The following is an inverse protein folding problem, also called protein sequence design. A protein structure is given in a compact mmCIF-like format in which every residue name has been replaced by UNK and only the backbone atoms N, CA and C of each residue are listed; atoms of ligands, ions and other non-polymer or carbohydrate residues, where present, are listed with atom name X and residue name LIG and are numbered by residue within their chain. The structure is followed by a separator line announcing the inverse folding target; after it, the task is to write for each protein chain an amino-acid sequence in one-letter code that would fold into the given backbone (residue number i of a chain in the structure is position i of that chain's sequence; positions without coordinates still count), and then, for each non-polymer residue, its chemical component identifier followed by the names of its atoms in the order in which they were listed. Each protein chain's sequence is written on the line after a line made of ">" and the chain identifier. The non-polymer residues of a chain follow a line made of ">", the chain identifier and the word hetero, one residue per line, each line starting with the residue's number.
data_IF_680687340849
#
_entry.id   IF_680687340849
#
_cell.length_a   1.000
_cell.length_b   1.000
_cell.length_c   1.000
_cell.angle_alpha   90.00
_cell.angle_beta   90.00
_cell.angle_gamma   90.00
#
_symmetry.space_group_name_H-M   'P 1'
#
loop_
_entity.id
_entity.type
_entity.pdbx_description
1 polymer ?
#
# COMPACT_ATOMS: atom_id res chain seq x y z
N UNK A 1 -19.21 4.35 9.77
CA UNK A 1 -18.87 4.37 9.03
C UNK A 1 -17.82 5.57 8.69
N UNK A 2 -18.61 6.43 8.60
CA UNK A 2 -18.08 7.62 8.28
C UNK A 2 -16.40 8.23 9.55
N UNK A 3 -16.86 7.77 10.88
CA UNK A 3 -16.42 8.36 11.94
C UNK A 3 -14.87 7.68 11.84
N UNK A 4 -14.90 6.34 11.12
CA UNK A 4 -13.76 4.94 10.62
C UNK A 4 -12.95 5.60 9.43
N UNK A 5 -13.41 6.23 8.56
CA UNK A 5 -12.89 6.96 7.37
C UNK A 5 -12.21 8.06 7.59
N UNK A 6 -12.49 8.90 8.45
CA UNK A 6 -12.14 9.90 8.79
C UNK A 6 -10.41 9.56 9.54
N UNK A 7 -10.44 8.12 10.73
CA UNK A 7 -9.32 7.98 10.69
C UNK A 7 -8.62 7.64 10.13
N UNK A 8 -8.81 6.47 8.88
CA UNK A 8 -8.19 6.05 8.17
C UNK A 8 -7.58 7.52 6.87
N UNK A 9 -8.34 8.09 7.17
CA UNK A 9 -7.36 9.43 5.84
C UNK A 9 -6.89 10.29 6.95
N UNK A 10 -6.65 10.40 8.25
CA UNK A 10 -6.18 11.15 9.46
C UNK A 10 -4.30 10.47 9.25
N UNK A 11 -4.55 9.03 9.30
CA UNK A 11 -3.34 8.02 9.77
C UNK A 11 -2.28 7.98 8.36
N UNK A 12 -3.09 7.98 7.16
CA UNK A 12 -2.67 8.29 5.87
C UNK A 12 -2.16 9.05 5.66
N UNK A 13 -2.31 10.53 6.42
CA UNK A 13 -2.22 11.82 5.82
C UNK A 13 -0.53 11.94 6.69
N UNK A 14 -1.02 11.73 8.16
CA UNK A 14 0.10 11.76 9.31
C UNK A 14 1.52 10.59 8.65
N UNK A 15 0.88 9.53 8.36
CA UNK A 15 1.86 8.49 8.05
C UNK A 15 3.29 9.12 6.98
N UNK A 16 2.41 9.52 5.97
CA UNK A 16 3.16 10.42 4.70
C UNK A 16 3.94 11.31 5.24
N UNK A 17 3.45 12.00 6.07
CA UNK A 17 4.00 13.58 7.14
C UNK A 17 5.53 13.09 7.65
N UNK A 18 4.85 11.89 8.41
CA UNK A 18 6.01 11.41 9.56
C UNK A 18 7.03 11.13 8.40
N UNK A 19 6.93 9.81 7.04
CA UNK A 19 7.67 9.23 6.18
C UNK A 19 8.19 10.83 5.41
N UNK A 20 7.93 11.58 5.08
CA UNK A 20 8.66 13.08 4.37
C UNK A 20 9.37 13.59 5.20
N UNK A 21 9.00 13.58 6.31
CA UNK A 21 9.99 14.67 7.43
C UNK A 21 11.01 13.77 8.09
N UNK A 22 10.56 12.81 9.00
CA UNK A 22 11.60 11.76 9.68
C UNK A 22 12.33 10.58 9.47
N UNK A 23 11.89 10.34 7.80
CA UNK A 23 12.40 9.17 7.55
C UNK A 23 13.08 10.05 6.25
N UNK A 24 12.47 11.29 5.39
CA UNK A 24 13.75 11.37 3.98
C UNK A 24 14.25 12.56 4.94
N UNK A 25 13.59 13.98 4.81
CA UNK A 25 14.23 15.44 5.20
C UNK A 25 15.29 15.37 6.08
N UNK A 26 15.03 14.96 7.42
CA UNK A 26 15.90 14.71 8.56
C UNK A 26 16.85 13.73 8.63
N UNK A 27 16.85 12.35 7.31
CA UNK A 27 18.00 11.96 6.56
C UNK A 27 18.88 12.69 6.29
N UNK A 28 18.08 13.58 4.94
CA UNK A 28 19.22 13.97 4.03
C UNK A 28 19.21 16.00 4.72
N UNK A 29 19.23 15.81 5.57
CA UNK A 29 19.60 17.02 6.49
C UNK A 29 20.83 16.56 7.57
N UNK A 30 21.17 15.00 7.23
CA UNK A 30 22.63 14.89 7.88
C UNK A 30 23.65 15.16 6.59
N UNK A 31 23.26 15.17 5.77
CA UNK A 31 24.58 15.63 4.74
C UNK A 31 24.74 17.47 4.43
N UNK A 32 23.95 17.99 5.11
CA UNK A 32 23.98 19.26 4.64
C UNK A 32 25.03 19.76 5.92
N UNK A 33 25.83 20.54 5.68
CA UNK A 33 26.86 21.77 6.40
C UNK A 33 26.16 22.06 7.23
N UNK A 34 26.67 21.68 8.96
CA UNK A 34 25.95 22.58 10.18
C UNK A 34 26.30 23.98 10.79
N UNK A 35 25.20 24.60 10.08
CA UNK A 35 25.45 25.97 10.52
C UNK A 35 24.30 26.05 11.57
N UNK A 36 24.69 26.72 12.38
CA UNK A 36 23.67 27.48 13.66
C UNK A 36 22.21 27.85 12.83
N UNK A 37 22.14 28.48 11.66
CA UNK A 37 20.64 28.24 11.38
C UNK A 37 20.20 27.29 10.64
N UNK A 38 21.01 26.00 10.31
CA UNK A 38 20.82 25.12 9.66
C UNK A 38 20.26 23.92 10.75
N UNK A 39 20.84 24.36 12.06
CA UNK A 39 20.75 23.36 13.33
C UNK A 39 19.55 23.71 13.75
N UNK A 40 19.00 24.35 13.57
CA UNK A 40 17.69 25.11 14.57
C UNK A 40 16.89 24.81 13.64
N UNK A 41 16.77 24.70 12.25
CA UNK A 41 15.97 24.01 11.41
C UNK A 41 15.32 22.86 11.86
N UNK A 42 16.74 22.03 11.48
CA UNK A 42 17.26 20.42 11.59
C UNK A 42 16.22 20.28 13.31
N UNK A 43 16.29 21.04 14.11
CA UNK A 43 15.53 20.48 15.42
C UNK A 43 14.42 20.25 15.39
N UNK A 44 14.23 21.81 14.74
CA UNK A 44 12.30 21.79 14.43
C UNK A 44 11.79 20.57 13.83
N UNK A 45 12.18 20.36 12.54
CA UNK A 45 11.76 19.56 11.63
C UNK A 45 12.21 17.91 12.73
N UNK A 46 13.10 18.09 13.41
CA UNK A 46 13.33 16.29 14.08
C UNK A 46 11.51 16.45 15.25
N UNK A 47 11.30 17.34 16.01
CA UNK A 47 10.40 17.42 16.64
C UNK A 47 8.96 17.51 15.87
N UNK A 48 8.99 18.19 14.77
CA UNK A 48 7.58 18.17 14.41
C UNK A 48 7.29 16.36 13.89
N UNK A 49 9.13 16.29 13.09
CA UNK A 49 8.74 14.71 12.49
C UNK A 49 8.65 13.69 13.81
N UNK A 50 8.68 13.70 14.99
CA UNK A 50 8.71 12.94 15.88
C UNK A 50 7.12 12.87 16.63
N UNK A 51 6.40 14.27 16.82
CA UNK A 51 5.26 14.54 17.06
C UNK A 51 4.28 13.60 15.69
N UNK A 52 4.82 13.57 14.65
CA UNK A 52 4.01 12.85 13.44
C UNK A 52 3.45 11.31 13.93
N UNK A 53 5.69 10.86 14.15
CA UNK A 53 5.70 9.64 14.68
C UNK A 53 4.87 9.01 15.46
N UNK A 54 4.62 9.44 16.69
CA UNK A 54 4.06 9.29 17.58
C UNK A 54 2.32 9.36 17.45
N UNK A 55 2.24 10.39 16.91
CA UNK A 55 0.92 10.54 16.30
C UNK A 55 0.25 9.20 15.13
N UNK A 56 1.19 9.15 14.34
CA UNK A 56 1.27 7.66 13.80
C UNK A 56 0.92 6.29 14.74
N UNK A 57 2.21 6.18 15.49
CA UNK A 57 2.29 5.15 16.29
C UNK A 57 0.63 4.62 16.97
N UNK A 58 -0.13 6.15 17.79
CA UNK A 58 -1.23 5.68 18.41
C UNK A 58 -2.39 5.79 17.25
N UNK A 59 -2.32 5.97 16.37
CA UNK A 59 -4.17 6.20 15.76
C UNK A 59 -3.35 4.91 14.74
N UNK A 60 -2.24 4.09 14.13
CA UNK A 60 -1.89 2.79 13.85
C UNK A 60 -2.84 1.94 15.18
N UNK A 61 -2.15 2.09 16.05
CA UNK A 61 -2.54 1.22 17.34
C UNK A 61 -3.83 0.95 17.86
N UNK A 62 -4.67 1.93 17.89
CA UNK A 62 -5.83 2.90 17.59
C UNK A 62 -6.90 1.98 16.64
N UNK A 63 -6.60 1.80 15.40
CA UNK A 63 -6.69 1.50 14.30
C UNK A 63 -7.02 -0.11 14.02
N UNK A 64 -6.27 -0.55 14.43
CA UNK A 64 -5.63 -1.97 14.80
C UNK A 64 -6.72 -2.47 15.90
N UNK A 65 -6.56 -2.28 16.67
CA UNK A 65 -7.51 -2.48 17.89
C UNK A 65 -9.05 -2.85 17.43
N UNK A 66 -9.71 -1.63 16.65
CA UNK A 66 -10.49 -1.42 16.08
C UNK A 66 -10.76 -2.65 15.07
N UNK A 67 -9.83 -2.81 14.40
CA UNK A 67 -10.41 -3.72 13.23
C UNK A 67 -10.83 -4.98 14.03
N UNK A 68 -9.23 -5.75 14.91
CA UNK A 68 -9.91 -6.81 15.67
C UNK A 68 -11.00 -6.85 16.62
N UNK A 69 -11.42 -5.64 17.10
CA UNK A 69 -12.75 -5.98 17.93
C UNK A 69 -13.95 -5.67 17.30
N UNK A 70 -14.03 -5.56 15.63
CA UNK A 70 -15.01 -5.26 15.00
C UNK A 70 -14.74 -7.07 14.05
N UNK A 71 -13.57 -7.44 13.86
CA UNK A 71 -13.03 -8.39 13.33
C UNK A 71 -13.57 -9.95 14.28
N UNK A 72 -14.08 -9.67 15.30
CA UNK A 72 -14.27 -11.07 16.53
C UNK A 72 -14.48 -12.29 15.60
N UNK A 73 -15.63 -12.35 14.72
CA UNK A 73 -15.68 -13.56 14.76
C UNK A 73 -14.78 -14.22 13.34
N UNK A 74 -13.53 -13.38 13.37
CA UNK A 74 -11.88 -14.10 12.94
C UNK A 74 -11.09 -13.83 13.97
N UNK A 75 -11.60 -15.50 14.86
CA UNK A 75 -10.38 -15.09 15.88
C UNK A 75 -8.87 -14.89 15.82
N UNK A 76 -8.37 -15.78 14.81
CA UNK A 76 -6.90 -15.79 14.73
C UNK A 76 -6.89 -14.34 13.89
N UNK A 77 -7.16 -13.57 13.28
CA UNK A 77 -6.83 -12.73 12.48
C UNK A 77 -7.01 -11.52 13.31
N UNK A 78 -7.83 -11.39 14.64
CA UNK A 78 -8.13 -10.53 16.16
C UNK A 78 -7.09 -11.09 17.50
N UNK A 79 -7.01 -12.29 17.52
CA UNK A 79 -5.50 -12.69 18.05
C UNK A 79 -3.95 -12.17 17.91
N UNK A 80 -4.17 -12.90 16.33
CA UNK A 80 -2.82 -12.37 16.19
C UNK A 80 -2.73 -10.21 15.94
N UNK A 81 -4.02 -9.84 15.23
CA UNK A 81 -3.28 -7.99 15.74
C UNK A 81 -3.33 -7.83 17.24
N UNK A 82 -4.19 -8.06 17.98
CA UNK A 82 -3.66 -7.98 19.53
C UNK A 82 -2.79 -8.51 20.12
N UNK A 83 -2.20 -9.35 19.54
CA UNK A 83 -1.10 -9.92 20.19
C UNK A 83 0.15 -8.90 19.79
N UNK A 84 0.25 -8.57 18.20
CA UNK A 84 0.96 -7.03 17.58
C UNK A 84 1.20 -5.83 18.47
N UNK A 85 -0.32 -5.84 18.83
CA UNK A 85 -0.19 -4.57 19.37
C UNK A 85 0.50 -4.89 20.83
N UNK A 86 -0.13 -5.90 21.75
CA UNK A 86 0.02 -5.68 23.34
C UNK A 86 2.22 -6.34 23.06
N UNK A 87 2.38 -6.74 22.36
CA UNK A 87 4.23 -6.77 22.11
C UNK A 87 4.38 -5.61 21.67
N UNK A 88 3.91 -4.39 20.90
CA UNK A 88 4.98 -3.04 20.48
C UNK A 88 4.27 -3.06 21.64
N UNK A 89 3.49 -2.39 22.91
CA UNK A 89 3.48 -2.14 23.72
C UNK A 89 4.67 -2.43 24.65
N UNK A 90 4.58 -3.42 24.70
CA UNK A 90 5.99 -4.14 25.52
C UNK A 90 7.08 -3.84 25.55
N UNK A 91 7.07 -3.40 23.51
CA UNK A 91 8.90 -3.23 23.73
C UNK A 91 9.33 -1.78 23.28
N UNK A 92 7.93 -0.88 24.22
CA UNK A 92 8.37 0.29 24.55
C UNK A 92 8.87 0.34 26.24
N UNK A 93 9.08 -0.64 26.59
CA UNK A 93 9.62 -0.74 28.03
C UNK A 93 10.76 -2.19 28.23
N UNK A 94 10.81 -3.13 26.92
CA UNK A 94 11.97 -3.89 26.78
C UNK A 94 12.64 -4.41 25.85
N UNK A 95 13.47 -3.86 25.81
CA UNK A 95 14.44 -4.50 24.27
C UNK A 95 14.19 -5.97 23.89
N UNK A 96 13.13 -6.37 23.00
CA UNK A 96 13.21 -7.84 22.31
C UNK A 96 14.12 -8.34 22.29
N UNK A 97 14.36 -9.89 22.79
CA UNK A 97 14.80 -11.08 22.53
C UNK A 97 14.63 -11.74 21.50
N UNK A 98 15.45 -12.54 21.02
CA UNK A 98 15.31 -12.98 19.70
C UNK A 98 14.12 -13.61 19.73
N UNK A 99 13.78 -14.39 20.70
CA UNK A 99 12.44 -15.33 20.60
C UNK A 99 11.24 -14.50 20.64
N UNK A 100 11.03 -13.55 21.62
CA UNK A 100 9.95 -12.74 21.32
C UNK A 100 9.81 -11.87 20.18
N UNK A 101 11.19 -11.20 19.56
CA UNK A 101 11.33 -11.03 18.11
C UNK A 101 10.28 -11.85 16.84
N UNK A 102 11.15 -12.82 17.13
CA UNK A 102 10.62 -13.92 16.33
C UNK A 102 8.67 -14.00 16.78
N UNK A 103 8.44 -14.39 17.33
CA UNK A 103 7.31 -14.47 18.14
C UNK A 103 6.51 -13.39 17.27
N UNK A 104 6.86 -12.08 17.39
CA UNK A 104 6.22 -10.76 16.79
C UNK A 104 6.24 -10.90 15.41
N UNK A 105 7.16 -11.10 14.35
CA UNK A 105 7.32 -11.89 13.39
C UNK A 105 6.20 -12.93 12.81
N UNK A 106 6.00 -14.37 13.37
CA UNK A 106 4.84 -14.99 13.02
C UNK A 106 3.75 -14.40 13.13
N UNK A 107 3.48 -13.31 14.33
CA UNK A 107 2.09 -12.59 14.55
C UNK A 107 2.01 -11.80 13.32
N UNK A 108 2.95 -11.39 12.67
CA UNK A 108 3.13 -10.06 11.67
C UNK A 108 2.19 -10.95 10.19
N UNK A 109 3.40 -12.31 9.82
CA UNK A 109 3.11 -13.48 8.74
C UNK A 109 1.33 -14.18 8.90
N UNK A 110 1.43 -14.10 10.35
CA UNK A 110 -0.19 -15.07 10.03
C UNK A 110 -0.97 -13.75 10.14
N UNK A 111 -0.99 -12.22 10.71
CA UNK A 111 -1.94 -11.51 10.10
C UNK A 111 -1.99 -11.33 8.89
N UNK A 112 -0.63 -11.19 8.03
CA UNK A 112 -0.85 -11.17 6.42
C UNK A 112 -1.76 -12.06 5.67
N UNK A 113 -1.25 -13.24 5.98
CA UNK A 113 -1.57 -14.63 5.59
C UNK A 113 -3.36 -14.65 5.85
N UNK A 114 -3.95 -14.12 7.20
CA UNK A 114 -5.37 -14.19 6.94
C UNK A 114 -6.19 -13.04 6.46
N UNK A 115 -5.45 -12.22 6.37
CA UNK A 115 -6.00 -10.94 5.02
C UNK A 115 -5.60 -11.44 3.94
N UNK A 116 -5.03 -12.00 3.34
CA UNK A 116 -5.22 -12.70 1.57
C UNK A 116 -6.12 -13.71 1.84
N UNK A 117 -6.11 -14.35 2.76
CA UNK A 117 -7.16 -15.56 2.80
C UNK A 117 -8.31 -14.99 2.51
N UNK A 118 -9.12 -13.58 3.41
CA UNK A 118 -9.75 -12.69 3.03
C UNK A 118 -9.86 -12.54 1.96
N UNK A 119 -8.89 -11.55 0.86
CA UNK A 119 -8.96 -11.14 -0.08
C UNK A 119 -9.24 -12.91 -1.55
N UNK A 120 -8.78 -13.67 -1.55
CA UNK A 120 -9.23 -14.81 -1.90
C UNK A 120 -10.84 -15.65 -2.10
N UNK A 121 -11.13 -15.47 -0.52
CA UNK A 121 -12.55 -16.23 -0.22
C UNK A 121 -13.24 -15.19 -0.98
N UNK A 122 -13.56 -13.96 -0.64
CA UNK A 122 -13.98 -12.86 -0.82
C UNK A 122 -14.86 -12.72 -2.46
N UNK A 123 -13.53 -12.82 -3.01
CA UNK A 123 -13.69 -13.56 -4.75
C UNK A 123 -14.49 -14.73 -5.15
N UNK A 124 -14.30 -15.89 -3.87
CA UNK A 124 -14.76 -17.17 -4.37
C UNK A 124 -16.25 -16.96 -4.38
N UNK A 125 -17.07 -15.97 -3.25
CA UNK A 125 -18.08 -16.00 -2.79
C UNK A 125 -19.38 -14.74 -3.64
N UNK A 126 -17.99 -13.91 -4.08
CA UNK A 126 -19.16 -12.95 -5.31
C UNK A 126 -19.39 -13.11 -6.35
N UNK A 127 -19.19 -14.84 -6.84
CA UNK A 127 -19.66 -15.09 -8.24
C UNK A 127 -18.91 -14.60 -9.57
N UNK A 128 -18.19 -13.43 -9.26
CA UNK A 128 -17.55 -12.44 -10.19
C UNK A 128 -17.02 -13.15 -11.47
N UNK A 129 -17.47 -13.47 -12.89
CA UNK A 129 -17.17 -13.32 -13.96
C UNK A 129 -16.08 -12.52 -14.38
N UNK A 130 -15.46 -12.59 -15.28
CA UNK A 130 -14.30 -12.11 -16.19
C UNK A 130 -13.15 -11.19 -15.89
N UNK A 131 -13.68 -10.15 -14.57
CA UNK A 131 -13.02 -9.22 -13.65
C UNK A 131 -12.26 -9.83 -12.64
N UNK A 132 -12.42 -11.06 -12.10
CA UNK A 132 -12.02 -11.91 -10.75
C UNK A 132 -10.24 -11.55 -10.32
N UNK A 133 -9.43 -11.93 -11.19
CA UNK A 133 -7.69 -11.99 -11.17
C UNK A 133 -7.62 -10.04 -10.79
N UNK A 134 -8.19 -9.30 -11.36
CA UNK A 134 -7.94 -8.19 -10.83
C UNK A 134 -8.08 -7.53 -9.67
N UNK A 135 -8.97 -7.87 -9.11
CA UNK A 135 -9.42 -7.59 -7.49
C UNK A 135 -8.42 -8.38 -6.51
N UNK A 136 -8.19 -9.89 -7.40
CA UNK A 136 -7.13 -10.42 -6.27
C UNK A 136 -5.95 -9.88 -6.54
N UNK A 137 -4.93 -9.33 -7.60
CA UNK A 137 -3.92 -9.22 -8.08
C UNK A 137 -3.75 -7.75 -6.57
N UNK A 138 -4.64 -6.93 -6.99
CA UNK A 138 -4.39 -5.42 -6.31
C UNK A 138 -4.41 -5.70 -5.01
N UNK A 139 -4.78 -6.94 -3.81
CA UNK A 139 -4.39 -7.13 -2.52
C UNK A 139 -3.15 -8.24 -2.21
N UNK A 140 -2.95 -9.24 -3.39
CA UNK A 140 -1.86 -9.82 -3.30
C UNK A 140 -0.76 -10.00 -3.42
N UNK A 141 -0.61 -9.07 -4.50
CA UNK A 141 1.00 -8.68 -4.98
C UNK A 141 1.78 -7.80 -3.82
N UNK A 142 0.76 -6.81 -2.73
CA UNK A 142 1.34 -5.56 -2.06
C UNK A 142 1.58 -7.00 -0.79
N UNK A 143 0.41 -7.80 -0.29
CA UNK A 143 0.92 -8.63 0.20
C UNK A 143 1.89 -9.84 0.81
N UNK A 144 2.63 -10.10 -0.67
CA UNK A 144 3.30 -11.19 -1.31
C UNK A 144 4.67 -10.39 -0.93
N UNK A 145 4.85 -8.85 -1.29
CA UNK A 145 5.95 -7.98 -0.95
C UNK A 145 5.92 -8.35 0.36
N UNK A 146 5.52 -7.74 1.20
CA UNK A 146 5.14 -7.48 2.60
C UNK A 146 5.62 -8.97 3.35
N UNK A 147 5.05 -10.11 2.78
CA UNK A 147 5.40 -11.24 3.48
C UNK A 147 6.66 -11.88 2.97
N UNK A 148 7.29 -11.51 1.82
CA UNK A 148 9.10 -11.36 1.54
C UNK A 148 9.78 -10.48 2.42
N UNK A 149 9.24 -9.27 2.68
CA UNK A 149 10.24 -8.71 3.96
C UNK A 149 10.04 -9.07 5.00
N UNK A 150 8.83 -9.88 5.54
CA UNK A 150 8.77 -10.06 7.34
C UNK A 150 9.50 -11.90 6.84
N UNK A 151 9.95 -12.00 6.19
CA UNK A 151 10.62 -13.23 6.06
C UNK A 151 12.04 -13.15 5.86
N UNK A 152 12.44 -11.78 5.32
CA UNK A 152 13.77 -11.59 5.34
C UNK A 152 14.22 -10.92 7.18
N UNK A 153 13.66 -10.52 7.28
CA UNK A 153 13.50 -10.46 9.01
C UNK A 153 13.42 -11.35 10.09
N UNK A 154 12.68 -12.66 9.63
CA UNK A 154 12.30 -13.10 10.25
C UNK A 154 13.50 -14.16 10.29
N UNK A 155 13.96 -14.52 9.42
CA UNK A 155 15.16 -15.67 9.19
C UNK A 155 16.19 -15.39 10.04
N UNK A 156 17.10 -14.56 10.13
CA UNK A 156 18.02 -13.78 10.83
C UNK A 156 17.74 -14.05 12.67
N UNK A 157 16.46 -13.64 13.07
CA UNK A 157 16.07 -14.31 14.16
C UNK A 157 16.22 -16.17 14.44
N UNK A 158 15.49 -16.54 13.96
CA UNK A 158 15.49 -18.49 13.86
C UNK A 158 17.02 -18.57 14.07
N UNK A 159 17.94 -18.07 12.98
CA UNK A 159 19.32 -18.37 13.29
C UNK A 159 19.91 -18.03 14.32
N UNK A 160 19.74 -17.00 14.75
CA UNK A 160 19.81 -16.64 16.16
C UNK A 160 19.52 -17.75 17.22
N UNK A 161 18.27 -18.12 17.49
CA UNK A 161 17.84 -18.88 18.50
C UNK A 161 18.29 -20.45 18.55
N UNK A 162 18.42 -20.75 17.06
CA UNK A 162 18.33 -22.05 16.74
C UNK A 162 20.63 -22.35 16.90
N UNK A 163 21.41 -21.12 17.10
CA UNK A 163 22.56 -21.01 17.35
C UNK A 163 23.24 -21.27 15.77
N UNK A 164 22.55 -21.04 14.28
CA UNK A 164 22.88 -21.40 13.27
C UNK A 164 23.86 -20.46 12.19
N UNK A 165 25.45 -20.77 12.31
CA UNK A 165 26.50 -20.16 11.72
C UNK A 165 25.92 -19.54 10.17
N UNK A 166 26.23 -18.25 10.02
CA UNK A 166 26.61 -17.46 8.76
C UNK A 166 25.26 -16.46 8.58
N UNK A 167 25.06 -16.23 7.70
CA UNK A 167 23.90 -15.61 7.33
C UNK A 167 22.65 -16.35 6.95
N UNK A 168 20.80 -16.24 6.95
CA UNK A 168 20.29 -17.07 5.96
C UNK A 168 20.36 -17.28 4.60
N UNK A 169 20.65 -18.14 3.87
CA UNK A 169 20.56 -18.48 2.70
C UNK A 169 19.61 -17.81 1.87
N UNK A 170 19.27 -17.59 0.73
CA UNK A 170 18.31 -16.87 0.00
C UNK A 170 17.93 -15.68 0.69
N UNK A 171 18.45 -15.36 1.87
CA UNK A 171 17.98 -13.88 2.32
C UNK A 171 18.11 -12.45 1.00
N UNK A 172 18.83 -12.76 0.25
CA UNK A 172 19.24 -11.91 -0.99
C UNK A 172 18.33 -12.23 -2.20
N UNK A 173 17.99 -12.85 -2.36
CA UNK A 173 16.77 -13.36 -3.47
C UNK A 173 15.62 -12.85 -3.12
N UNK A 174 15.14 -13.42 -1.56
CA UNK A 174 13.84 -12.95 -1.03
C UNK A 174 13.61 -11.50 -1.11
N UNK A 175 14.68 -10.67 -0.23
CA UNK A 175 14.84 -9.20 -0.65
C UNK A 175 14.75 -8.94 -2.16
N UNK A 176 15.47 -9.27 -2.77
CA UNK A 176 15.38 -8.70 -4.28
C UNK A 176 13.67 -9.18 -5.26
N UNK A 177 13.02 -10.31 -4.51
CA UNK A 177 11.79 -10.61 -5.08
C UNK A 177 11.14 -9.56 -4.54
N UNK A 178 10.69 -9.41 -3.11
CA UNK A 178 9.88 -8.44 -2.70
C UNK A 178 10.07 -7.12 -2.75
N UNK A 179 11.18 -6.51 -3.14
CA UNK A 179 11.44 -5.32 -4.25
C UNK A 179 10.69 -5.25 -5.56
N UNK A 180 11.07 -6.47 -6.58
CA UNK A 180 10.42 -6.32 -7.52
C UNK A 180 8.54 -6.32 -7.32
N UNK A 181 8.17 -7.16 -6.31
CA UNK A 181 6.75 -7.42 -6.20
C UNK A 181 6.45 -6.06 -5.50
N UNK A 182 7.30 -5.15 -4.82
CA UNK A 182 6.44 -3.65 -4.50
C UNK A 182 6.16 -2.59 -5.84
N UNK A 183 7.10 -2.82 -7.19
CA UNK A 183 7.11 -2.55 -8.03
C UNK A 183 6.13 -3.15 -9.25
N UNK A 184 6.37 -3.97 -8.77
CA UNK A 184 4.59 -4.76 -9.76
C UNK A 184 3.70 -4.65 -9.09
N UNK A 185 3.22 -4.12 -8.00
CA UNK A 185 1.90 -4.08 -7.29
C UNK A 185 1.55 -2.52 -7.20
N UNK A 186 2.88 -1.76 -7.67
CA UNK A 186 2.16 0.16 -8.14
C UNK A 186 1.16 -0.49 -9.80
N UNK A 187 1.91 -1.07 -10.46
CA UNK A 187 1.68 -1.10 -11.70
C UNK A 187 0.07 -1.76 -11.89
N UNK A 188 0.12 -2.56 -11.05
CA UNK A 188 -1.11 -3.44 -11.13
C UNK A 188 -2.28 -2.47 -10.48
N UNK A 189 -2.06 -1.25 -9.11
CA UNK A 189 -2.85 -0.40 -9.03
C UNK A 189 -3.00 0.47 -9.76
N UNK A 190 -1.83 1.34 -10.74
CA UNK A 190 -2.47 1.94 -12.02
C UNK A 190 -3.02 1.16 -12.92
N UNK A 191 -3.08 0.05 -12.98
CA UNK A 191 -3.83 -0.52 -14.27
C UNK A 191 -5.43 -0.60 -13.87
N UNK A 192 -5.46 -0.81 -12.13
CA UNK A 192 -6.71 -1.33 -11.70
C UNK A 192 -7.51 0.14 -11.66
N UNK A 193 -6.87 1.02 -11.15
CA UNK A 193 -8.13 2.49 -10.26
C UNK A 193 -6.77 3.70 -11.11
N UNK A 194 -5.87 3.85 -11.81
CA UNK A 194 -5.22 5.00 -11.99
C UNK A 194 -5.12 5.72 -13.33
N UNK A 195 -6.10 4.60 -14.00
CA UNK A 195 -6.95 5.41 -15.67
C UNK A 195 -7.39 6.40 -15.49
N UNK A 196 -6.91 7.72 -15.69
CA UNK A 196 -7.27 8.85 -15.40
C UNK A 196 -7.18 9.59 -16.84
N UNK A 197 -8.27 10.68 -17.41
CA UNK A 197 -8.12 11.30 -18.29
C UNK A 197 -7.68 12.88 -17.96
N UNK A 198 -7.95 13.02 -17.21
CA UNK A 198 -7.52 14.53 -16.35
C UNK A 198 -5.67 14.46 -15.97
N UNK A 199 -5.30 15.63 -17.16
CA UNK A 199 -4.41 15.99 -17.19
C UNK A 199 -2.93 16.24 -16.33
N UNK A 200 -4.49 17.47 -15.64
CA UNK A 200 -3.76 18.08 -13.69
C UNK A 200 -3.53 16.92 -12.75
N UNK A 201 -3.69 15.23 -12.88
CA UNK A 201 -3.51 14.64 -12.03
C UNK A 201 -1.88 13.63 -12.58
N UNK A 202 -2.05 13.48 -13.76
CA UNK A 202 -0.60 13.19 -14.56
C UNK A 202 0.46 14.63 -13.65
N UNK A 203 0.62 15.35 -14.09
CA UNK A 203 0.97 16.79 -13.83
C UNK A 203 1.46 16.87 -12.29
N UNK A 204 0.72 16.69 -11.68
CA UNK A 204 0.91 16.96 -9.84
C UNK A 204 1.55 15.36 -9.68
N UNK A 205 1.48 14.73 -10.26
CA UNK A 205 1.72 12.92 -9.66
C UNK A 205 3.15 12.91 -10.38
N UNK A 206 3.79 14.11 -11.04
CA UNK A 206 5.06 13.73 -11.63
C UNK A 206 5.91 13.88 -10.63
N UNK A 207 5.58 15.63 -10.04
CA UNK A 207 6.09 16.11 -9.01
C UNK A 207 7.06 15.55 -7.84
N UNK A 208 7.10 14.29 -7.27
CA UNK A 208 7.63 13.38 -6.39
C UNK A 208 8.43 12.52 -7.49
N UNK A 209 7.91 11.88 -8.51
CA UNK A 209 9.08 11.41 -9.47
C UNK A 209 9.91 11.97 -10.34
N UNK A 210 9.42 13.38 -10.34
CA UNK A 210 10.72 14.35 -11.13
C UNK A 210 11.94 15.04 -10.31
N UNK A 211 11.45 14.88 -8.52
CA UNK A 211 12.31 15.09 -7.69
C UNK A 211 13.49 14.28 -7.12
N UNK A 212 12.63 12.78 -7.05
CA UNK A 212 13.61 11.45 -7.15
C UNK A 212 14.52 11.69 -8.04
N UNK A 213 13.80 11.80 -9.39
CA UNK A 213 15.09 11.49 -10.81
C UNK A 213 15.87 12.52 -10.98
N UNK A 214 15.94 13.89 -10.21
CA UNK A 214 16.47 14.62 -10.26
C UNK A 214 17.74 14.77 -9.09
N UNK A 215 17.35 14.06 -8.11
CA UNK A 215 17.86 13.58 -6.85
C UNK A 215 19.06 12.51 -7.30
N UNK A 216 18.46 11.65 -8.05
CA UNK A 216 19.74 10.61 -8.35
C UNK A 216 19.84 11.14 -9.49
N UNK A 217 20.07 11.94 -10.42
CA UNK A 217 20.90 12.60 -11.33
C UNK A 217 21.86 13.11 -10.50
N UNK A 218 21.43 13.69 -9.69
CA UNK A 218 22.59 14.91 -9.23
C UNK A 218 23.29 13.95 -8.39
N UNK A 219 23.15 12.79 -7.45
CA UNK A 219 23.72 12.10 -6.38
C UNK A 219 23.08 10.87 -6.76
N UNK A 220 23.50 9.78 -6.94
CA UNK A 220 22.75 8.47 -7.08
C UNK A 220 23.14 7.66 -5.98
N UNK A 221 24.10 7.67 -5.09
CA UNK A 221 24.88 7.06 -3.86
C UNK A 221 23.90 8.03 -2.48
N UNK A 222 23.98 9.05 -2.60
CA UNK A 222 23.22 9.73 -1.58
C UNK A 222 22.03 8.94 -1.90
N UNK A 223 21.14 9.31 -3.05
CA UNK A 223 19.53 8.99 -3.51
C UNK A 223 19.57 7.18 -2.89
N UNK A 224 20.17 6.51 -3.04
CA UNK A 224 20.18 5.17 -2.40
C UNK A 224 20.06 4.68 -1.33
N UNK A 225 21.04 5.55 -0.63
CA UNK A 225 21.29 5.73 0.78
C UNK A 225 19.68 6.33 1.38
N UNK A 226 19.36 7.51 1.03
CA UNK A 226 18.17 7.90 1.63
C UNK A 226 16.92 7.06 0.88
N UNK A 227 16.78 6.47 -0.04
CA UNK A 227 15.89 5.38 -0.29
C UNK A 227 15.68 4.38 0.59
N UNK A 228 17.20 3.88 0.66
CA UNK A 228 17.08 2.28 1.73
C UNK A 228 16.64 2.89 3.17
N UNK A 229 16.80 4.00 3.90
CA UNK A 229 16.54 4.87 5.22
C UNK A 229 14.26 4.85 4.80
N UNK A 230 14.40 5.47 3.77
CA UNK A 230 13.00 5.87 4.22
C UNK A 230 12.10 4.78 3.59
N UNK A 231 12.72 4.41 2.43
CA UNK A 231 11.15 3.33 1.58
C UNK A 231 11.47 1.45 2.31
N UNK A 232 12.95 1.26 2.54
CA UNK A 232 13.64 0.10 2.69
C UNK A 232 13.89 -0.35 1.18
N UNK A 233 13.76 0.48 -0.14
CA UNK A 233 14.34 -0.57 -1.07
C UNK A 233 15.82 -0.34 -1.20
N UNK A 234 16.24 -1.14 -2.04
CA UNK A 234 17.62 -0.66 -2.47
C UNK A 234 17.69 -0.57 -3.57
N UNK A 235 17.29 -0.28 -4.53
CA UNK A 235 17.13 -0.14 -5.81
C UNK A 235 17.73 -0.43 -6.91
N UNK A 236 17.66 -2.49 -6.18
CA UNK A 236 18.37 -3.54 -7.01
C UNK A 236 18.01 -3.63 -8.74
N UNK A 237 16.64 -2.49 -8.98
CA UNK A 237 15.98 -2.16 -10.75
C UNK A 237 17.00 -1.15 -11.18
N UNK A 238 16.87 -0.72 -12.48
CA UNK A 238 17.32 0.66 -12.68
C UNK A 238 16.37 1.79 -12.11
N UNK A 239 17.25 2.56 -11.80
CA UNK A 239 16.21 4.02 -11.08
C UNK A 239 15.06 4.40 -12.13
N UNK A 240 14.71 4.38 -13.33
CA UNK A 240 13.89 4.84 -14.54
C UNK A 240 12.20 4.22 -13.57
N UNK A 241 12.84 2.56 -13.86
CA UNK A 241 11.82 2.08 -13.11
C UNK A 241 10.92 2.46 -11.35
N UNK A 242 11.82 3.06 -10.65
CA UNK A 242 11.09 3.62 -9.30
C UNK A 242 10.50 4.84 -10.18
N UNK A 243 11.18 5.83 -10.46
CA UNK A 243 10.44 7.00 -10.62
C UNK A 243 9.24 6.98 -11.52
N UNK A 244 9.38 6.07 -12.82
CA UNK A 244 7.93 5.75 -13.20
C UNK A 244 6.65 5.08 -12.32
N UNK A 245 7.45 3.92 -11.43
CA UNK A 245 6.42 3.39 -10.23
C UNK A 245 6.09 4.47 -9.34
N UNK A 246 6.48 5.42 -9.06
CA UNK A 246 6.05 6.84 -8.18
C UNK A 246 5.68 7.43 -8.22
N UNK A 247 5.63 7.97 -10.08
CA UNK A 247 4.62 8.56 -10.65
C UNK A 247 3.49 8.04 -10.59
N UNK A 248 3.28 6.58 -11.23
CA UNK A 248 2.03 5.63 -11.43
C UNK A 248 1.11 5.70 -9.97
N UNK A 249 2.03 5.43 -9.17
CA UNK A 249 1.42 5.57 -7.63
C UNK A 249 0.45 7.14 -7.07
N UNK A 250 1.49 7.83 -7.43
CA UNK A 250 0.75 9.20 -7.40
C UNK A 250 -0.63 9.53 -8.21
N UNK A 251 -0.43 9.09 -9.15
CA UNK A 251 -1.40 9.13 -9.87
C UNK A 251 -2.69 8.49 -9.71
N UNK A 252 -2.80 6.99 -9.36
CA UNK A 252 -3.53 6.26 -8.45
C UNK A 252 -4.20 7.14 -7.95
N UNK A 253 -3.43 7.42 -6.76
CA UNK A 253 -3.57 7.60 -5.48
C UNK A 253 -4.84 8.92 -5.25
N UNK A 254 -4.05 9.93 -6.22
CA UNK A 254 -5.26 11.30 -6.93
C UNK A 254 -6.37 11.38 -7.62
N UNK A 255 -5.78 9.69 -8.77
CA UNK A 255 -7.81 9.16 -9.06
C UNK A 255 -8.43 8.72 -8.22
N UNK A 256 -7.69 7.97 -7.42
CA UNK A 256 -8.99 7.59 -6.55
C UNK A 256 -9.29 8.24 -5.00
N UNK A 257 -8.70 9.28 -4.78
CA UNK A 257 -8.98 9.98 -3.20
C UNK A 257 -10.11 10.38 -3.62
N UNK A 258 -11.28 10.57 -4.67
CA UNK A 258 -12.10 11.20 -4.12
C UNK A 258 -13.41 10.39 -4.47
N UNK A 259 -13.21 9.57 -5.14
CA UNK A 259 -14.09 8.69 -5.82
C UNK A 259 -13.73 7.20 -4.92
N UNK A 260 -12.79 6.38 -4.75
CA UNK A 260 -12.61 5.26 -3.67
C UNK A 260 -11.52 5.09 -2.66
N UNK A 261 -11.73 6.51 -1.68
CA UNK A 261 -10.95 6.96 -0.61
C UNK A 261 -10.08 6.26 -0.24
N UNK A 262 -10.62 4.89 0.03
CA UNK A 262 -10.28 3.44 1.13
C UNK A 262 -8.83 3.13 0.23
N UNK A 263 -8.81 2.65 -1.35
CA UNK A 263 -7.77 2.55 -2.32
C UNK A 263 -7.17 3.70 -2.22
N UNK A 264 -6.84 4.84 -2.29
CA UNK A 264 -6.17 5.79 -2.01
C UNK A 264 -4.91 5.86 -0.01
N UNK A 265 -6.03 5.71 0.37
CA UNK A 265 -5.19 5.46 1.14
C UNK A 265 -4.53 4.34 1.82
N UNK A 266 -5.11 3.48 1.72
CA UNK A 266 -4.70 1.88 1.49
C UNK A 266 -2.51 1.83 0.94
N UNK A 267 -2.84 2.73 -0.55
CA UNK A 267 -2.15 2.91 -0.97
C UNK A 267 -0.66 3.51 -0.13
N UNK A 268 -1.54 5.08 0.10
CA UNK A 268 -0.59 5.57 0.77
C UNK A 268 0.17 5.36 2.42
N UNK A 269 -0.80 4.27 2.93
CA UNK A 269 -0.40 3.88 4.02
C UNK A 269 0.74 2.51 3.68
N UNK A 270 0.31 2.01 2.53
CA UNK A 270 1.17 0.70 2.02
C UNK A 270 3.29 1.35 1.29
N UNK A 271 3.13 2.85 0.76
CA UNK A 271 4.18 3.32 0.28
C UNK A 271 4.77 4.27 1.81
N UNK A 272 4.06 4.65 2.72
CA UNK A 272 4.89 5.52 4.22
C UNK A 272 5.20 4.10 4.96
N UNK A 273 4.71 2.91 4.62
CA UNK A 273 5.29 2.13 5.62
C UNK A 273 6.51 1.57 5.68
N UNK A 274 6.48 1.28 3.84
CA UNK A 274 7.81 1.26 3.07
C UNK A 274 8.28 -0.74 2.94
N UNK A 275 9.34 -0.77 2.27
CA UNK A 275 9.30 -1.73 2.23
C UNK A 275 9.92 -2.39 3.57
N UNK A 276 9.92 -4.34 4.02
CA UNK A 276 10.69 -4.24 5.41
C UNK A 276 10.29 -3.26 6.33
N UNK A 277 9.23 -3.44 6.92
CA UNK A 277 8.78 -2.31 8.03
C UNK A 277 9.49 -2.35 9.33
N UNK A 278 10.09 -1.52 9.91
CA UNK A 278 11.14 -2.26 10.68
C UNK A 278 10.65 -1.42 11.88
N UNK A 279 9.86 -0.40 12.00
CA UNK A 279 8.99 0.37 13.16
C UNK A 279 7.57 -0.64 13.20
N UNK A 280 6.95 -1.09 14.87
CA UNK A 280 5.59 -1.46 14.93
C UNK A 280 4.65 -0.57 14.03
N UNK A 281 4.90 0.67 14.03
CA UNK A 281 4.18 1.21 13.64
C UNK A 281 3.99 1.18 11.47
N UNK A 282 5.38 1.44 11.11
CA UNK A 282 5.14 0.85 10.12
C UNK A 282 4.73 -0.55 9.51
N UNK A 283 4.69 -1.37 10.39
CA UNK A 283 3.97 -2.48 10.32
C UNK A 283 2.53 -2.81 10.00
N UNK A 284 2.19 -1.33 11.39
CA UNK A 284 0.56 -1.36 11.51
C UNK A 284 0.48 -0.62 10.32
N UNK A 285 0.70 0.23 9.48
CA UNK A 285 0.36 1.12 8.38
C UNK A 285 0.24 0.14 7.27
N UNK A 286 1.46 -0.98 7.18
CA UNK A 286 0.91 -2.12 5.76
C UNK A 286 -0.02 -3.41 5.92
N UNK A 287 -0.18 -3.17 7.27
CA UNK A 287 -1.13 -4.35 7.61
C UNK A 287 -2.66 -3.51 7.40
N UNK A 288 -2.97 -2.55 7.89
CA UNK A 288 -4.03 -1.58 8.02
C UNK A 288 -3.95 -1.35 6.54
N UNK A 289 -3.13 -0.64 5.71
CA UNK A 289 -3.02 -0.73 4.40
C UNK A 289 -3.94 -2.20 3.25
N UNK A 290 -3.31 -3.01 3.54
CA UNK A 290 -3.55 -4.72 2.90
C UNK A 290 -5.15 -4.68 3.52
N UNK A 291 -5.07 -4.91 4.66
CA UNK A 291 -6.62 -4.97 4.94
C UNK A 291 -7.68 -3.85 4.58
N UNK A 292 -7.34 -2.81 4.47
CA UNK A 292 -8.43 -2.23 3.84
C UNK A 292 -8.72 -2.38 1.67
N UNK A 293 -7.28 -3.10 1.46
CA UNK A 293 -7.45 -3.22 -0.03
C UNK A 293 -8.35 -4.84 0.06
N UNK A 294 -8.31 -5.53 1.05
CA UNK A 294 -8.83 -6.25 1.59
C UNK A 294 -10.39 -6.31 1.49
N UNK A 295 -11.04 -4.84 1.67
CA UNK A 295 -12.45 -5.04 1.59
C UNK A 295 -13.52 -4.71 0.53
N UNK A 296 -14.71 -5.43 0.02
CA UNK A 296 -15.26 -5.70 -1.14
C UNK A 296 -15.61 -4.42 -1.59
N UNK A 297 -15.72 -3.42 -0.84
CA UNK A 297 -16.30 -2.35 -1.20
C UNK A 297 -15.43 -1.42 -2.57
N UNK A 298 -13.65 -1.86 -2.01
CA UNK A 298 -12.34 -1.89 -2.94
C UNK A 298 -12.35 -2.19 -4.11
N UNK A 299 -13.22 -3.45 -4.37
CA UNK A 299 -13.36 -4.69 -5.63
C UNK A 299 -13.99 -4.28 -6.37
N UNK A 300 -14.83 -3.27 -6.49
CA UNK A 300 -15.78 -2.67 -7.07
C UNK A 300 -15.56 -1.13 -7.78
N UNK A 301 -14.87 -0.94 -8.65
CA UNK A 301 -14.56 0.23 -9.57
C UNK A 301 -16.26 0.38 -10.23
N UNK A 302 -16.64 1.30 -9.91
CA UNK A 302 -17.67 1.70 -10.83
C UNK A 302 -17.34 1.86 -12.08
N UNK A 303 -18.16 1.22 -12.96
CA UNK A 303 -17.70 1.46 -14.14
C UNK A 303 -17.55 2.96 -14.41
N UNK A 304 -16.16 3.41 -15.30
CA UNK A 304 -16.09 4.22 -15.22
C UNK A 304 -16.45 4.48 -16.75
N UNK A 305 -17.65 5.76 -16.95
CA UNK A 305 -17.80 6.13 -18.38
C UNK A 305 -17.22 5.84 -19.31
N UNK A 306 -16.80 4.65 -19.95
CA UNK A 306 -16.38 4.44 -21.19
C UNK A 306 -17.47 4.83 -21.95
N UNK A 307 -17.87 5.67 -22.83
CA UNK A 307 -18.77 5.07 -24.08
C UNK A 307 -18.27 3.77 -24.33
N UNK A 308 -19.01 2.96 -24.20
CA UNK A 308 -19.34 1.64 -25.01
C UNK A 308 -19.24 2.79 -26.19
N UNK A 309 -18.19 2.80 -27.07
CA UNK A 309 -18.90 2.81 -28.40
C UNK A 309 -20.01 1.99 -28.86
N UNK A 310 -21.15 2.41 -28.34
CA UNK A 310 -22.70 1.66 -29.32
C UNK A 310 -21.86 1.95 -30.49
N UNK A 311 -21.49 1.06 -31.33
CA UNK A 311 -21.58 0.33 -32.36
C UNK A 311 -23.02 0.26 -32.28
N UNK A 312 -24.05 1.55 -32.53
CA UNK A 312 -25.10 1.09 -32.71
C UNK A 312 -24.63 0.83 -34.18
N UNK A 313 -24.89 -0.87 -34.46
CA UNK A 313 -25.36 -1.52 -35.49
C UNK A 313 -26.91 -0.59 -35.57
N UNK A 314 -26.14 0.40 -37.25
CA UNK A 314 -27.41 0.44 -38.05
C UNK A 314 -27.79 -0.80 -38.55
N UNK A 315 -28.99 -1.26 -38.06
CA UNK A 315 -29.37 -1.93 -38.55
C UNK A 315 -30.22 -1.49 -39.85
N UNK A 316 -29.55 -1.07 -41.13
CA UNK A 316 -30.99 -0.91 -42.03
C UNK A 316 -32.16 -1.56 -42.27
N UNK A 317 -33.42 -0.77 -41.95
CA UNK A 317 -34.46 -0.91 -42.10
C UNK A 317 -34.22 -2.27 -43.42
N UNK A 318 -34.83 -3.40 -42.86
CA UNK A 318 -35.18 -4.41 -43.97
C UNK A 318 -36.45 -3.96 -44.42
N UNK A 319 -36.08 -3.44 -45.73
CA UNK A 319 -37.48 -3.76 -46.72
C UNK A 319 -38.75 -4.46 -46.36
N UNK A 320 -39.60 -3.92 -45.66
CA UNK A 320 -40.95 -5.28 -45.45
C UNK A 320 -42.08 -4.84 -47.21
N UNK A 321 -41.63 -5.74 -47.91
CA UNK A 321 -42.82 -5.69 -48.83
C UNK A 321 -44.19 -5.81 -48.76
N UNK A 322 -45.22 -5.21 -48.42
CA UNK A 322 -46.86 -5.64 -48.99
C UNK A 322 -46.91 -6.51 -48.61
N UNK A 323 -48.12 -6.17 -47.67
CA UNK A 323 -49.73 -7.28 -48.17
C UNK A 323 -51.00 -6.87 -47.53
N UNK A 324 -51.67 -6.18 -47.89
CA UNK A 324 -53.27 -6.36 -48.01
C UNK A 324 -54.16 -6.00 -46.42
N UNK A 325 -54.40 -4.59 -46.99
CA UNK A 325 -55.95 -4.05 -45.96
C UNK A 325 -57.13 -4.02 -47.15
N UNK A 326 -57.49 -4.93 -47.14
CA UNK A 326 -59.33 -4.57 -47.94
C UNK A 326 -60.19 -6.04 -47.74
N UNK A 327 -61.04 -5.18 -47.25
CA UNK A 327 -62.40 -6.35 -47.10
C UNK A 327 -62.83 -5.83 -45.33
N UNK A 328 -63.68 -4.81 -44.98
CA UNK A 328 -65.19 -4.56 -45.58
C UNK A 328 -65.97 -5.39 -44.60
N UNK A 329 -65.94 -5.44 -43.36
CA UNK A 329 -67.40 -6.19 -42.59
C UNK A 329 -68.83 -4.63 -42.65
N UNK A 330 -69.53 -5.34 -43.56
CA UNK A 330 -70.86 -4.94 -43.62
C UNK A 330 -71.40 -5.97 -42.89
N UNK A 331 -72.25 -5.60 -41.69
CA UNK A 331 -73.63 -6.48 -40.81
C UNK A 331 -73.67 -5.67 -39.73
#
# INVERSE_FOLDING_TARGET
>A
MEKQQLLFKWLALTAVAEWLIMRTATRAAIHMPKSPAFITVYQGLNTVGQVAATFVGLLALVLLVDIAWHGRQQIWLSLSLVGLALLSVLFLVVVPPAWLALLYQLLAVTAVLLICTRVLWGQRVSGGGKRGWQGTAVGLFPALALLAGLFVQLWPNLYALLGWPGPPPLTRFLFNLGELLVVVTVFIWWWCYGRTRSWIIWLLAAIPALLFALSFWRDPAMTGILTIWSTGLTLFLPWPVYALALWLAGVTVLATCRTVPAIAYAILLLIAAGYTPQLSSQLFCAIIGLWLLARPEAVSPSPLPFPAATFVHHRQPVDQPLENKLLTDHQ
#
